data_IF_177125310021
#
_entry.id   IF_177125310021
#
_cell.length_a   1.000
_cell.length_b   1.000
_cell.length_c   1.000
_cell.angle_alpha   90.00
_cell.angle_beta   90.00
_cell.angle_gamma   90.00
#
_symmetry.space_group_name_H-M   'P 1'
#
loop_
_entity.id
_entity.type
_entity.pdbx_description
1 polymer ?
#
# COMPACT_ATOMS: atom_id res chain seq x y z
N UNK A 1 -36.96 -66.23 -31.81
CA UNK A 1 -35.73 -65.37 -30.95
C UNK A 1 -35.01 -64.23 -32.15
N UNK A 2 -35.00 -62.78 -31.56
CA UNK A 2 -35.05 -61.88 -32.32
C UNK A 2 -34.08 -61.11 -32.93
N UNK A 3 -33.15 -61.24 -34.41
CA UNK A 3 -31.74 -60.66 -34.35
C UNK A 3 -31.54 -58.94 -34.04
N UNK A 4 -30.83 -59.18 -33.52
CA UNK A 4 -30.33 -57.48 -33.22
C UNK A 4 -29.84 -56.66 -34.23
N UNK A 5 -30.75 -55.83 -34.19
CA UNK A 5 -29.83 -55.18 -35.56
C UNK A 5 -29.33 -53.83 -35.00
N UNK A 6 -28.00 -53.15 -35.29
CA UNK A 6 -27.42 -51.94 -35.37
C UNK A 6 -27.55 -50.86 -34.10
N UNK A 7 -26.62 -49.88 -33.73
CA UNK A 7 -26.37 -48.97 -33.60
C UNK A 7 -24.70 -48.22 -33.96
N UNK A 8 -23.95 -48.25 -34.71
CA UNK A 8 -22.51 -47.70 -34.37
C UNK A 8 -23.09 -45.72 -35.07
N UNK A 9 -22.77 -45.03 -33.89
CA UNK A 9 -22.57 -43.98 -33.85
C UNK A 9 -21.28 -43.65 -34.82
N UNK A 10 -21.58 -42.97 -35.90
CA UNK A 10 -20.32 -42.13 -36.93
C UNK A 10 -20.00 -40.72 -35.89
N UNK A 11 -19.26 -40.92 -35.28
CA UNK A 11 -18.67 -38.77 -34.69
C UNK A 11 -18.48 -38.34 -36.02
N UNK A 12 -18.78 -37.39 -36.26
CA UNK A 12 -18.21 -36.30 -37.49
C UNK A 12 -17.64 -35.53 -36.52
N UNK A 13 -16.57 -35.25 -36.95
CA UNK A 13 -15.51 -33.90 -36.18
C UNK A 13 -16.16 -32.92 -36.50
N UNK A 14 -16.41 -32.36 -35.66
CA UNK A 14 -16.80 -30.57 -35.27
C UNK A 14 -15.70 -29.94 -36.43
N UNK A 15 -16.54 -29.76 -37.56
CA UNK A 15 -16.12 -28.17 -38.32
C UNK A 15 -16.01 -27.11 -37.45
N UNK A 16 -14.79 -26.65 -37.01
CA UNK A 16 -14.42 -25.59 -36.59
C UNK A 16 -14.78 -24.58 -37.61
N UNK A 17 -16.00 -23.94 -37.43
CA UNK A 17 -16.51 -22.86 -38.11
C UNK A 17 -15.52 -21.75 -37.73
N UNK A 18 -14.08 -21.08 -38.25
CA UNK A 18 -13.66 -19.54 -37.90
C UNK A 18 -14.65 -18.53 -37.25
N UNK A 19 -14.23 -18.44 -36.63
CA UNK A 19 -15.10 -17.37 -36.32
C UNK A 19 -14.19 -16.00 -36.17
N UNK A 20 -14.88 -14.80 -37.39
CA UNK A 20 -13.33 -14.11 -37.38
C UNK A 20 -12.72 -13.17 -35.87
N UNK A 21 -11.75 -13.14 -36.31
CA UNK A 21 -10.62 -12.97 -35.24
C UNK A 21 -11.02 -11.43 -35.02
N UNK A 22 -11.59 -11.42 -33.79
CA UNK A 22 -11.72 -9.47 -33.29
C UNK A 22 -10.51 -9.14 -33.50
N UNK A 23 -10.83 -7.77 -33.58
CA UNK A 23 -9.39 -6.61 -33.54
C UNK A 23 -9.16 -6.75 -32.27
N UNK A 24 -7.76 -6.83 -31.93
CA UNK A 24 -7.12 -7.33 -30.75
C UNK A 24 -7.00 -5.56 -30.18
N UNK A 25 -7.91 -5.79 -28.82
CA UNK A 25 -8.12 -4.20 -28.64
C UNK A 25 -6.41 -4.12 -27.56
N UNK A 26 -5.98 -2.90 -27.21
CA UNK A 26 -4.74 -2.81 -26.68
C UNK A 26 -5.00 -2.51 -25.28
N UNK A 27 -6.07 -2.37 -24.58
CA UNK A 27 -5.97 -2.71 -23.24
C UNK A 27 -7.71 -2.74 -22.68
N UNK A 28 -8.17 -3.46 -21.82
CA UNK A 28 -9.21 -3.38 -20.92
C UNK A 28 -9.11 -3.17 -19.77
N UNK A 29 -10.27 -3.19 -19.39
CA UNK A 29 -10.59 -2.58 -17.55
C UNK A 29 -11.10 -3.50 -16.66
N UNK A 30 -11.02 -4.87 -17.32
CA UNK A 30 -11.72 -6.19 -16.48
C UNK A 30 -10.19 -6.69 -15.85
N UNK A 31 -10.56 -7.62 -15.44
CA UNK A 31 -9.59 -8.63 -14.89
C UNK A 31 -9.82 -10.09 -15.60
N UNK A 32 -8.36 -10.43 -16.43
CA UNK A 32 -7.79 -11.20 -17.12
C UNK A 32 -7.04 -12.53 -16.39
N UNK A 33 -6.91 -12.41 -15.22
CA UNK A 33 -6.49 -13.32 -14.32
C UNK A 33 -6.43 -14.88 -14.14
N UNK A 34 -8.20 -15.02 -14.37
CA UNK A 34 -8.86 -15.95 -13.96
C UNK A 34 -10.02 -16.45 -15.50
N UNK A 35 -9.72 -15.42 -16.26
CA UNK A 35 -11.03 -15.52 -17.26
C UNK A 35 -10.12 -16.97 -18.21
N UNK A 36 -11.31 -17.39 -19.47
CA UNK A 36 -10.83 -18.37 -19.99
C UNK A 36 -9.74 -17.89 -20.91
N UNK A 37 -8.43 -18.39 -21.06
CA UNK A 37 -7.46 -18.65 -21.33
C UNK A 37 -7.08 -17.77 -23.01
N UNK A 38 -8.20 -17.82 -23.90
CA UNK A 38 -8.22 -17.30 -25.14
C UNK A 38 -8.81 -15.86 -24.99
N UNK A 39 -9.61 -15.29 -23.38
CA UNK A 39 -9.99 -13.51 -22.94
C UNK A 39 -8.31 -13.18 -23.54
N UNK A 40 -7.07 -14.14 -22.66
CA UNK A 40 -5.87 -13.36 -22.58
C UNK A 40 -5.15 -12.79 -23.82
N UNK A 41 -5.25 -13.98 -24.35
CA UNK A 41 -4.66 -13.56 -25.83
C UNK A 41 -5.37 -12.62 -26.78
N UNK A 42 -6.31 -11.80 -26.45
CA UNK A 42 -7.18 -10.92 -27.34
C UNK A 42 -6.89 -9.75 -26.65
N UNK A 43 -5.57 -9.07 -25.83
CA UNK A 43 -5.47 -8.40 -25.33
C UNK A 43 -3.61 -8.08 -25.11
N UNK A 44 -3.10 -6.55 -25.45
CA UNK A 44 -1.69 -6.83 -25.21
C UNK A 44 -1.31 -6.14 -23.54
N UNK A 45 -2.39 -5.32 -23.12
CA UNK A 45 -2.52 -4.89 -21.86
C UNK A 45 -3.73 -4.85 -21.29
N UNK A 46 -3.68 -5.12 -20.05
CA UNK A 46 -4.98 -5.49 -19.44
C UNK A 46 -5.35 -4.16 -17.43
N UNK A 47 -5.60 -3.66 -17.91
CA UNK A 47 -5.94 -3.02 -16.42
C UNK A 47 -7.22 -3.62 -15.68
N UNK A 48 -7.24 -3.55 -14.46
CA UNK A 48 -7.84 -4.02 -13.53
C UNK A 48 -8.13 -3.71 -11.99
N UNK A 49 -8.96 -3.87 -11.14
CA UNK A 49 -8.79 -3.69 -9.84
C UNK A 49 -8.71 -5.19 -9.30
N UNK A 50 -7.08 -5.18 -8.64
CA UNK A 50 -6.73 -6.73 -8.20
C UNK A 50 -6.91 -6.97 -6.42
N UNK A 51 -7.67 -5.68 -5.58
CA UNK A 51 -7.58 -6.20 -4.05
C UNK A 51 -8.35 -4.91 -4.14
N UNK A 52 -9.56 -5.51 -3.25
CA UNK A 52 -10.50 -4.41 -2.22
C UNK A 52 -10.43 -4.72 -0.94
N UNK A 53 -10.79 -3.83 0.05
CA UNK A 53 -10.88 -4.10 1.44
C UNK A 53 -11.42 -2.78 1.92
N UNK A 54 -12.18 -2.59 2.85
CA UNK A 54 -13.06 -1.65 3.22
C UNK A 54 -13.08 -1.70 4.95
N UNK A 55 -13.21 -1.21 5.70
CA UNK A 55 -13.60 -1.34 7.35
C UNK A 55 -14.69 -0.07 7.54
N UNK A 56 -15.95 -0.45 8.10
CA UNK A 56 -16.78 -0.55 8.64
C UNK A 56 -16.86 0.15 9.83
N UNK A 57 -17.27 1.10 10.36
CA UNK A 57 -17.49 1.41 11.85
C UNK A 57 -18.67 1.40 12.91
N UNK A 58 -18.99 0.79 13.37
CA UNK A 58 -20.47 0.22 14.34
C UNK A 58 -20.52 -1.29 14.52
N UNK A 59 -20.94 -2.12 15.12
CA UNK A 59 -21.41 -3.37 15.38
C UNK A 59 -22.08 -3.72 14.12
N UNK A 60 -21.66 -5.55 13.44
CA UNK A 60 -22.09 -5.88 12.09
C UNK A 60 -23.16 -6.35 12.83
N UNK A 61 -24.22 -5.68 11.90
CA UNK A 61 -25.77 -6.32 11.61
C UNK A 61 -25.97 -7.21 10.15
N UNK A 62 -26.29 -8.41 10.35
CA UNK A 62 -26.57 -8.93 9.09
C UNK A 62 -27.74 -8.95 8.64
N UNK A 63 -28.54 -8.25 9.47
CA UNK A 63 -29.99 -8.16 8.66
C UNK A 63 -30.26 -6.66 8.67
N UNK A 64 -29.36 -5.67 8.62
CA UNK A 64 -29.14 -4.52 8.16
C UNK A 64 -29.38 -4.06 6.34
N UNK A 65 -30.30 -3.27 6.13
CA UNK A 65 -30.55 -3.09 4.59
C UNK A 65 -29.04 -3.13 4.09
N UNK A 66 -28.37 -2.16 4.77
CA UNK A 66 -26.71 -2.05 4.19
C UNK A 66 -25.98 -3.25 3.93
N UNK A 67 -26.27 -4.38 4.46
CA UNK A 67 -25.60 -5.72 4.83
C UNK A 67 -26.19 -6.29 3.38
N UNK A 68 -27.86 -6.44 3.30
CA UNK A 68 -28.47 -6.72 2.20
C UNK A 68 -27.94 -6.04 0.98
N UNK A 69 -28.20 -5.01 0.52
CA UNK A 69 -27.65 -4.23 -0.42
C UNK A 69 -26.45 -4.57 -0.93
N UNK A 70 -25.11 -5.19 0.15
CA UNK A 70 -23.90 -5.03 -0.29
C UNK A 70 -23.71 -6.73 -0.87
N UNK A 71 -24.54 -7.26 0.04
CA UNK A 71 -24.66 -9.09 -0.88
C UNK A 71 -25.20 -9.11 -1.87
N UNK A 72 -26.68 -7.90 -2.78
CA UNK A 72 -27.32 -7.94 -3.58
C UNK A 72 -26.20 -7.38 -4.88
N UNK A 73 -25.18 -6.67 -4.43
CA UNK A 73 -24.62 -5.84 -5.50
C UNK A 73 -23.24 -6.61 -5.59
N UNK A 74 -22.61 -7.55 -4.79
CA UNK A 74 -21.65 -8.63 -4.79
C UNK A 74 -22.10 -10.01 -5.75
N UNK A 75 -23.53 -9.75 -5.43
CA UNK A 75 -24.48 -11.21 -6.77
C UNK A 75 -24.18 -12.42 -5.84
N UNK A 76 -24.00 -12.22 -4.25
CA UNK A 76 -23.64 -13.52 -3.33
C UNK A 76 -24.88 -14.26 -2.70
N UNK A 77 -25.05 -15.44 -2.18
CA UNK A 77 -26.28 -15.59 -1.78
C UNK A 77 -26.25 -15.43 -0.13
N UNK A 78 -27.33 -14.58 0.81
CA UNK A 78 -27.22 -14.64 1.74
C UNK A 78 -26.85 -15.54 2.52
N UNK A 79 -27.19 -16.88 2.34
CA UNK A 79 -27.48 -18.18 3.11
C UNK A 79 -26.57 -18.85 2.72
N UNK A 80 -25.68 -18.28 1.81
CA UNK A 80 -24.24 -19.63 1.74
C UNK A 80 -23.32 -18.64 1.61
N UNK A 81 -23.02 -19.15 2.66
CA UNK A 81 -21.44 -18.85 3.46
C UNK A 81 -20.52 -19.84 4.37
N UNK A 82 -19.60 -19.86 4.01
CA UNK A 82 -18.69 -20.80 5.49
C UNK A 82 -18.38 -19.72 6.35
N UNK A 83 -18.59 -20.37 7.49
CA UNK A 83 -18.24 -19.54 8.41
C UNK A 83 -16.50 -20.40 9.42
N UNK A 84 -16.02 -19.03 9.62
CA UNK A 84 -14.42 -19.63 9.89
C UNK A 84 -13.45 -18.72 11.04
N UNK A 85 -12.87 -18.82 11.74
CA UNK A 85 -12.26 -18.15 12.53
C UNK A 85 -11.42 -17.05 11.71
N UNK A 86 -11.63 -15.94 12.54
CA UNK A 86 -11.44 -14.60 12.36
C UNK A 86 -9.65 -14.56 12.33
N UNK A 87 -9.64 -13.27 11.59
CA UNK A 87 -7.99 -12.84 11.46
C UNK A 87 -7.74 -11.77 12.09
N UNK A 88 -6.27 -11.14 12.16
CA UNK A 88 -6.15 -9.99 12.68
C UNK A 88 -6.57 -9.14 13.82
N UNK A 89 -7.22 -10.03 14.82
CA UNK A 89 -8.25 -9.58 16.12
C UNK A 89 -9.44 -9.68 16.20
N UNK A 90 -10.23 -10.11 14.77
CA UNK A 90 -10.99 -10.39 14.83
C UNK A 90 -12.35 -11.76 15.48
N UNK A 91 -13.18 -11.85 15.57
CA UNK A 91 -13.41 -13.26 15.88
C UNK A 91 -13.87 -14.16 15.11
N UNK A 92 -14.54 -13.75 13.88
CA UNK A 92 -15.15 -14.31 12.89
C UNK A 92 -14.97 -14.25 11.64
N UNK A 93 -14.87 -14.76 10.88
CA UNK A 93 -14.96 -14.39 9.22
C UNK A 93 -16.00 -15.09 8.39
N UNK A 94 -16.43 -14.81 7.71
CA UNK A 94 -17.39 -15.18 6.84
C UNK A 94 -17.43 -14.88 5.37
N UNK A 95 -17.36 -16.57 4.60
CA UNK A 95 -16.69 -16.60 3.64
C UNK A 95 -18.00 -16.78 2.41
N UNK A 96 -17.93 -16.22 1.34
CA UNK A 96 -19.28 -16.27 0.28
C UNK A 96 -18.50 -16.44 -0.66
N UNK A 97 -19.08 -16.96 -1.91
CA UNK A 97 -18.60 -17.78 -2.96
C UNK A 97 -17.00 -18.02 -3.07
N UNK A 98 -16.51 -18.36 -1.85
CA UNK A 98 -14.97 -18.97 -1.67
C UNK A 98 -14.31 -17.48 -1.83
N UNK A 99 -14.24 -16.69 -1.91
CA UNK A 99 -13.28 -15.50 -2.06
C UNK A 99 -13.82 -14.37 -1.59
N UNK A 100 -14.96 -13.50 -0.93
CA UNK A 100 -15.41 -12.50 -0.57
C UNK A 100 -15.76 -12.99 0.90
N UNK A 101 -14.68 -12.46 1.89
CA UNK A 101 -14.50 -12.32 3.35
C UNK A 101 -15.32 -11.17 3.96
N UNK A 102 -15.86 -11.06 4.86
CA UNK A 102 -16.41 -10.38 5.83
C UNK A 102 -15.90 -10.75 7.03
N UNK A 103 -14.66 -10.21 8.05
CA UNK A 103 -14.17 -10.51 9.45
C UNK A 103 -15.10 -9.61 10.68
N UNK A 104 -15.88 -10.34 11.54
CA UNK A 104 -16.99 -9.50 12.27
C UNK A 104 -16.15 -9.68 13.49
N UNK A 105 -16.66 -8.50 14.43
CA UNK A 105 -16.14 -9.10 16.23
C UNK A 105 -14.96 -8.87 16.84
N UNK A 106 -14.98 -9.44 17.97
CA UNK A 106 -13.22 -8.83 18.13
C UNK A 106 -12.89 -7.80 19.74
N UNK A 107 -12.72 -8.43 20.42
CA UNK A 107 -12.55 -7.35 21.32
C UNK A 107 -11.30 -6.19 21.53
N UNK A 108 -10.69 -6.61 20.18
CA UNK A 108 -9.43 -5.79 19.79
C UNK A 108 -9.52 -5.18 18.09
N UNK A 109 -10.57 -5.39 18.22
CA UNK A 109 -11.16 -4.28 16.34
C UNK A 109 -11.70 -3.08 16.69
N UNK A 110 -11.18 -2.32 17.63
CA UNK A 110 -11.94 -0.97 17.89
C UNK A 110 -11.70 -0.07 17.33
N UNK A 111 -11.95 0.81 16.87
CA UNK A 111 -11.90 2.31 16.74
C UNK A 111 -10.93 3.46 17.24
N UNK A 112 -10.52 4.42 16.59
CA UNK A 112 -9.72 5.27 17.88
C UNK A 112 -10.77 5.96 18.84
N UNK A 113 -12.03 6.04 18.57
CA UNK A 113 -12.74 6.40 19.44
C UNK A 113 -13.50 5.13 20.50
N UNK A 114 -13.02 3.97 19.94
CA UNK A 114 -13.63 2.93 20.61
C UNK A 114 -14.87 1.67 20.25
N UNK A 115 -15.26 2.38 19.40
CA UNK A 115 -16.51 1.60 18.79
C UNK A 115 -15.98 0.23 18.18
N UNK A 116 -16.94 -0.56 17.80
CA UNK A 116 -16.52 -1.77 16.91
C UNK A 116 -16.30 -1.19 15.43
N UNK A 117 -15.79 -2.44 15.31
CA UNK A 117 -15.54 -2.28 13.57
C UNK A 117 -15.20 -3.73 13.15
N UNK A 118 -15.63 -4.04 11.78
CA UNK A 118 -15.76 -4.97 10.90
C UNK A 118 -15.24 -4.38 9.24
N UNK A 119 -14.62 -5.89 8.96
CA UNK A 119 -14.34 -5.93 7.20
C UNK A 119 -14.80 -6.35 6.34
N UNK A 120 -15.23 -5.76 4.89
CA UNK A 120 -15.38 -6.74 4.32
C UNK A 120 -13.81 -6.47 2.84
N UNK A 121 -13.47 -7.69 2.53
CA UNK A 121 -12.45 -8.43 2.34
C UNK A 121 -12.53 -9.19 0.75
N UNK A 122 -11.63 -8.50 -0.58
CA UNK A 122 -11.90 -9.43 -1.57
C UNK A 122 -10.52 -9.25 -2.45
N UNK A 123 -9.87 -10.79 -1.84
CA UNK A 123 -8.61 -10.80 -2.84
C UNK A 123 -9.23 -10.47 -4.43
N UNK A 124 -7.64 -10.82 -5.25
CA UNK A 124 -7.71 -10.79 -6.74
C UNK A 124 -8.16 -12.15 -7.35
N UNK A 125 -8.28 -12.85 -6.27
CA UNK A 125 -9.43 -14.24 -7.10
C UNK A 125 -10.83 -13.56 -6.83
N UNK A 126 -11.25 -13.21 -5.67
CA UNK A 126 -12.44 -12.43 -5.70
C UNK A 126 -12.92 -11.63 -6.26
N UNK A 127 -11.61 -10.46 -6.85
CA UNK A 127 -12.05 -9.50 -7.91
C UNK A 127 -12.57 -10.14 -9.17
N UNK A 128 -12.26 -10.96 -9.73
CA UNK A 128 -12.15 -11.38 -10.85
C UNK A 128 -13.76 -12.56 -10.47
N UNK A 129 -13.96 -13.58 -9.07
CA UNK A 129 -15.40 -13.83 -9.58
C UNK A 129 -16.63 -12.80 -9.31
N UNK A 130 -16.17 -11.51 -8.77
CA UNK A 130 -17.12 -10.32 -9.62
C UNK A 130 -17.25 -9.79 -10.50
N UNK A 131 -15.91 -9.81 -11.14
CA UNK A 131 -16.35 -9.45 -12.35
C UNK A 131 -17.05 -10.28 -13.72
N UNK A 132 -16.72 -11.75 -13.31
CA UNK A 132 -17.12 -12.97 -13.71
C UNK A 132 -18.88 -13.14 -13.61
N UNK A 133 -18.89 -12.56 -12.54
CA UNK A 133 -20.90 -12.31 -12.30
C UNK A 133 -21.36 -11.00 -12.60
N UNK A 134 -20.74 -10.65 -13.16
CA UNK A 134 -21.14 -9.28 -14.16
C UNK A 134 -21.69 -8.15 -12.72
N UNK A 135 -20.51 -8.41 -12.12
CA UNK A 135 -20.94 -7.04 -11.14
C UNK A 135 -20.59 -5.86 -11.21
N UNK A 136 -20.86 -4.66 -10.69
CA UNK A 136 -20.64 -3.19 -11.17
C UNK A 136 -19.89 -2.89 -9.82
N UNK A 137 -18.59 -2.44 -10.41
CA UNK A 137 -17.70 -1.71 -9.41
C UNK A 137 -17.75 -0.25 -8.94
N UNK A 138 -18.73 0.36 -9.64
CA UNK A 138 -19.36 1.49 -9.28
C UNK A 138 -20.07 1.39 -8.37
N UNK A 139 -21.09 0.56 -8.62
CA UNK A 139 -21.83 0.30 -7.47
C UNK A 139 -21.38 -0.46 -6.17
N UNK A 140 -20.46 -1.41 -6.40
CA UNK A 140 -19.71 -1.45 -5.02
C UNK A 140 -19.47 -0.46 -4.28
N UNK A 141 -18.29 0.45 -4.88
CA UNK A 141 -17.49 1.48 -4.15
C UNK A 141 -17.97 2.43 -3.91
N UNK A 142 -19.52 2.66 -4.85
CA UNK A 142 -20.52 4.04 -4.43
C UNK A 142 -21.10 3.55 -3.05
N UNK A 143 -21.17 2.32 -3.05
CA UNK A 143 -22.42 1.47 -1.92
C UNK A 143 -21.36 1.71 -0.75
N UNK A 144 -20.09 1.17 -0.34
CA UNK A 144 -19.35 1.71 0.52
C UNK A 144 -18.91 2.63 1.36
N UNK A 145 -18.77 3.71 0.19
CA UNK A 145 -18.00 4.64 0.33
C UNK A 145 -19.69 5.45 0.99
N UNK A 146 -21.02 6.05 0.29
CA UNK A 146 -21.74 6.32 0.74
C UNK A 146 -22.17 5.62 2.02
N UNK A 147 -21.81 4.34 2.63
CA UNK A 147 -22.04 4.04 3.47
C UNK A 147 -20.56 4.23 4.78
N UNK A 148 -20.31 5.38 4.50
CA UNK A 148 -18.49 5.91 5.67
C UNK A 148 -17.87 4.29 5.38
N UNK A 149 -17.81 3.78 4.60
CA UNK A 149 -16.79 2.53 4.33
C UNK A 149 -15.45 2.86 4.25
N UNK A 150 -14.54 2.78 4.68
CA UNK A 150 -12.99 3.25 5.13
C UNK A 150 -12.12 2.41 4.53
N UNK A 151 -11.84 2.82 3.03
CA UNK A 151 -11.14 1.55 2.17
C UNK A 151 -9.60 2.11 2.58
N UNK A 152 -8.89 0.54 3.60
CA UNK A 152 -8.00 0.33 4.23
C UNK A 152 -6.91 -0.49 3.19
N UNK A 153 -7.36 -0.89 2.23
CA UNK A 153 -6.59 -1.29 0.73
C UNK A 153 -7.26 -1.27 -0.38
N UNK A 154 -6.83 -1.29 -1.24
CA UNK A 154 -6.68 -1.07 -2.94
C UNK A 154 -5.81 -1.55 -3.66
N UNK A 155 -5.82 -2.19 -4.53
CA UNK A 155 -4.76 -2.73 -5.12
C UNK A 155 -5.17 -2.40 -6.46
N UNK A 156 -4.19 -2.00 -7.81
CA UNK A 156 -4.58 -1.99 -9.16
C UNK A 156 -3.61 -2.62 -9.66
N UNK A 157 -3.79 -2.95 -10.97
CA UNK A 157 -3.04 -3.94 -11.62
C UNK A 157 -2.90 -3.82 -13.73
N UNK A 158 -1.50 -3.26 -13.85
CA UNK A 158 -1.47 -3.49 -15.08
C UNK A 158 -0.66 -4.76 -15.71
N UNK A 159 -1.40 -6.10 -16.61
CA UNK A 159 -0.99 -7.12 -17.08
C UNK A 159 -0.85 -6.72 -18.57
N UNK A 160 0.97 -7.12 -18.79
CA UNK A 160 1.41 -6.84 -20.07
C UNK A 160 1.67 -8.68 -20.54
N UNK A 161 1.15 -8.72 -21.58
CA UNK A 161 1.50 -10.04 -22.54
C UNK A 161 1.79 -9.72 -23.62
N UNK A 162 2.56 -8.55 -23.85
CA UNK A 162 3.24 -8.09 -25.07
C UNK A 162 4.72 -8.85 -25.11
N UNK A 163 5.31 -8.55 -23.78
CA UNK A 163 6.75 -9.28 -23.80
C UNK A 163 7.83 -8.07 -24.33
N UNK A 164 7.52 -6.97 -24.52
CA UNK A 164 8.20 -5.61 -24.50
C UNK A 164 8.87 -5.24 -23.91
N UNK A 165 8.73 -5.26 -22.38
CA UNK A 165 9.64 -5.39 -21.53
C UNK A 165 9.95 -6.53 -21.04
N UNK A 166 10.99 -7.38 -20.83
CA UNK A 166 11.38 -8.43 -20.44
C UNK A 166 12.02 -8.74 -18.76
N UNK A 167 11.59 -9.42 -18.21
CA UNK A 167 12.01 -9.63 -16.35
C UNK A 167 13.35 -8.96 -16.43
N UNK A 168 14.35 -9.27 -17.63
CA UNK A 168 15.50 -9.47 -17.52
C UNK A 168 16.18 -7.32 -17.20
N UNK A 169 15.24 -6.94 -18.34
CA UNK A 169 14.92 -5.50 -18.28
C UNK A 169 14.95 -5.09 -17.06
N UNK A 170 13.73 -4.97 -16.53
CA UNK A 170 13.54 -4.92 -14.98
C UNK A 170 14.34 -4.85 -14.25
N UNK A 171 14.84 -6.58 -14.10
CA UNK A 171 16.25 -6.83 -13.41
C UNK A 171 17.59 -5.83 -13.47
N UNK A 172 17.66 -5.66 -14.56
CA UNK A 172 18.82 -4.54 -14.76
C UNK A 172 18.54 -3.42 -14.42
N UNK A 173 17.14 -2.94 -14.34
CA UNK A 173 17.02 -1.28 -13.96
C UNK A 173 16.93 -1.44 -12.44
N UNK A 174 16.29 -2.00 -11.87
CA UNK A 174 16.10 -2.59 -10.64
C UNK A 174 18.10 -2.95 -10.05
N UNK A 175 18.08 -3.61 -10.10
CA UNK A 175 20.19 -3.61 -10.05
C UNK A 175 20.70 -2.52 -10.22
N UNK A 176 20.82 -1.98 -11.03
CA UNK A 176 21.62 -0.34 -11.55
C UNK A 176 20.45 0.67 -10.84
N UNK A 177 19.56 0.60 -10.00
CA UNK A 177 19.45 1.70 -9.41
C UNK A 177 18.37 2.93 -10.57
N UNK A 178 18.19 2.41 -11.62
CA UNK A 178 17.89 2.90 -12.54
C UNK A 178 16.00 3.31 -12.66
N UNK A 179 15.88 3.94 -11.55
CA UNK A 179 14.30 4.13 -11.29
C UNK A 179 14.31 5.45 -10.05
N UNK A 180 13.38 6.58 -10.31
CA UNK A 180 12.84 7.18 -9.07
C UNK A 180 11.31 6.36 -8.41
N UNK A 181 11.38 6.69 -7.08
CA UNK A 181 9.97 6.67 -6.40
C UNK A 181 9.83 7.56 -5.65
N UNK A 182 8.57 8.11 -5.22
CA UNK A 182 8.46 9.02 -3.81
C UNK A 182 8.46 8.33 -2.89
N UNK A 183 8.45 6.96 -2.55
CA UNK A 183 8.13 6.41 -1.40
C UNK A 183 9.79 5.84 -0.70
N UNK A 184 10.13 6.09 0.75
CA UNK A 184 11.05 5.63 1.31
C UNK A 184 10.72 4.95 1.89
N UNK A 185 11.71 3.50 1.68
CA UNK A 185 12.22 2.73 2.15
C UNK A 185 11.97 2.31 3.68
N UNK A 186 11.79 1.55 4.39
CA UNK A 186 11.83 1.29 6.03
C UNK A 186 13.16 0.56 6.17
N UNK A 187 14.31 0.86 6.72
CA UNK A 187 15.31 -0.10 7.42
C UNK A 187 14.49 -1.15 8.29
N UNK A 188 14.73 -2.33 8.13
CA UNK A 188 14.04 -3.52 9.40
C UNK A 188 15.24 -3.45 9.58
N UNK A 189 16.42 -3.32 10.66
CA UNK A 189 17.62 -3.90 11.51
C UNK A 189 17.15 -5.10 12.39
N UNK A 190 17.81 -6.03 11.20
CA UNK A 190 17.38 -7.60 11.25
C UNK A 190 17.09 -8.47 10.74
N UNK A 191 17.99 -9.84 10.68
CA UNK A 191 18.38 -10.56 10.16
C UNK A 191 17.32 -10.96 9.17
N UNK A 192 17.29 -10.99 8.08
CA UNK A 192 16.21 -11.83 6.90
C UNK A 192 16.65 -12.23 6.15
N UNK A 193 16.92 -13.67 5.82
CA UNK A 193 17.45 -14.79 4.62
C UNK A 193 17.24 -14.22 3.36
N UNK A 194 17.92 -14.48 2.43
CA UNK A 194 17.43 -14.05 1.12
C UNK A 194 18.20 -13.06 0.81
N UNK A 195 19.12 -12.68 0.88
CA UNK A 195 19.71 -12.15 -0.39
C UNK A 195 21.26 -12.88 0.12
N UNK A 196 21.94 -13.40 -0.60
CA UNK A 196 22.90 -14.02 -0.44
C UNK A 196 24.16 -13.40 0.38
N UNK A 197 24.54 -14.11 1.76
CA UNK A 197 25.76 -13.52 2.41
C UNK A 197 25.78 -11.76 2.57
N UNK A 198 25.44 -11.30 3.93
CA UNK A 198 26.23 -10.27 4.34
C UNK A 198 26.10 -9.50 3.90
N UNK A 199 24.91 -8.34 3.62
CA UNK A 199 24.77 -7.29 3.03
C UNK A 199 24.66 -6.13 4.22
N UNK A 200 24.80 -5.76 5.28
CA UNK A 200 24.46 -4.86 6.09
C UNK A 200 23.76 -3.23 4.82
N UNK A 201 22.67 -3.56 4.74
CA UNK A 201 22.12 -1.77 3.79
C UNK A 201 21.65 -0.99 4.48
N UNK A 202 22.89 -0.26 3.88
CA UNK A 202 22.78 1.29 4.74
C UNK A 202 22.17 2.27 4.16
N UNK A 203 21.60 1.69 2.77
CA UNK A 203 20.55 2.77 2.38
C UNK A 203 18.76 3.09 2.40
N UNK A 204 17.87 4.33 2.07
CA UNK A 204 16.61 4.56 2.53
C UNK A 204 15.42 4.11 1.19
N UNK A 205 15.94 3.74 0.37
CA UNK A 205 15.61 3.24 -1.03
C UNK A 205 15.48 2.05 -1.30
N UNK A 206 15.48 0.84 -0.56
CA UNK A 206 15.61 -0.48 -1.08
C UNK A 206 14.61 -1.14 -1.55
N UNK A 207 14.97 -1.70 -2.74
CA UNK A 207 13.73 -2.68 -3.31
C UNK A 207 13.85 -4.23 -2.80
N UNK A 208 12.81 -4.95 -2.41
CA UNK A 208 13.33 -5.75 -2.19
C UNK A 208 13.11 -6.86 -3.58
N UNK A 209 13.79 -7.66 -3.96
CA UNK A 209 13.87 -8.25 -5.28
C UNK A 209 14.14 -10.01 -4.74
N UNK A 210 13.50 -10.93 -5.37
CA UNK A 210 13.19 -12.03 -4.51
C UNK A 210 13.58 -12.87 -6.09
N UNK A 211 14.31 -13.78 -6.23
CA UNK A 211 14.60 -14.79 -7.55
C UNK A 211 14.05 -16.18 -6.65
N UNK A 212 12.97 -16.86 -7.18
CA UNK A 212 12.87 -18.35 -6.88
C UNK A 212 13.67 -19.16 -7.78
N UNK A 213 13.88 -20.42 -7.24
CA UNK A 213 14.81 -21.60 -8.45
C UNK A 213 13.75 -22.02 -10.06
N UNK A 214 12.65 -21.18 -9.83
CA UNK A 214 11.78 -21.69 -11.20
C UNK A 214 11.69 -20.54 -12.04
N UNK A 215 12.77 -19.73 -11.96
CA UNK A 215 12.88 -18.07 -12.99
C UNK A 215 12.08 -17.70 -12.31
N UNK A 216 11.16 -17.45 -11.09
CA UNK A 216 10.13 -16.59 -10.72
C UNK A 216 10.86 -15.06 -10.26
N UNK A 217 10.55 -13.94 -10.68
CA UNK A 217 11.03 -12.91 -10.29
C UNK A 217 10.01 -11.92 -9.08
N UNK A 218 9.90 -11.40 -8.26
CA UNK A 218 9.46 -10.37 -7.91
C UNK A 218 10.04 -9.21 -7.55
N UNK A 219 9.88 -7.83 -7.54
CA UNK A 219 10.33 -6.41 -7.25
C UNK A 219 9.23 -5.67 -6.62
N UNK A 220 9.75 -5.61 -5.42
CA UNK A 220 8.49 -4.67 -4.32
C UNK A 220 9.47 -3.85 -4.13
N UNK A 221 8.98 -2.29 -4.44
CA UNK A 221 9.21 -1.20 -4.14
C UNK A 221 7.63 -0.31 -3.57
N UNK A 222 8.61 -0.07 -2.14
CA UNK A 222 8.02 0.64 -1.06
C UNK A 222 7.02 -0.61 -0.22
N UNK A 223 6.40 0.12 1.07
CA UNK A 223 6.19 -0.93 1.98
C UNK A 223 4.30 -0.85 1.83
N UNK A 224 4.00 -1.72 2.92
CA UNK A 224 2.44 -2.22 2.85
C UNK A 224 2.05 -0.50 4.31
N UNK A 225 2.85 0.35 4.53
CA UNK A 225 2.74 1.10 5.44
C UNK A 225 1.90 2.45 4.84
N UNK A 226 1.96 2.38 3.61
CA UNK A 226 1.45 3.43 2.43
C UNK A 226 1.03 2.84 1.20
N UNK A 227 2.22 3.29 0.52
CA UNK A 227 1.78 2.30 -0.77
C UNK A 227 3.32 1.64 -1.42
N UNK A 228 2.84 0.56 -2.60
CA UNK A 228 3.86 -0.40 -2.99
C UNK A 228 3.20 -0.73 -3.97
N UNK A 229 4.62 -0.90 -5.26
CA UNK A 229 4.96 -1.54 -6.36
C UNK A 229 5.14 -2.78 -6.26
N UNK A 230 4.34 -3.82 -6.50
CA UNK A 230 5.12 -5.08 -6.72
C UNK A 230 5.04 -5.25 -8.53
N UNK A 231 5.98 -5.29 -9.26
CA UNK A 231 6.58 -6.09 -10.49
C UNK A 231 7.19 -7.52 -10.34
N UNK A 232 5.50 -8.60 -10.83
CA UNK A 232 6.46 -10.31 -11.37
C UNK A 232 6.09 -10.61 -12.05
N UNK A 233 6.45 -11.73 -12.57
CA UNK A 233 6.59 -12.43 -13.71
C UNK A 233 4.97 -13.48 -13.30
N UNK A 234 3.68 -12.90 -13.47
CA UNK A 234 2.30 -13.65 -13.33
C UNK A 234 2.50 -15.19 -14.16
N UNK A 235 2.92 -15.06 -15.54
CA UNK A 235 2.82 -16.12 -15.97
C UNK A 235 3.62 -17.71 -15.06
N UNK A 236 4.58 -16.93 -14.60
CA UNK A 236 5.62 -18.32 -13.58
C UNK A 236 4.74 -18.73 -12.50
N UNK A 237 4.32 -16.93 -11.88
CA UNK A 237 2.84 -17.58 -10.94
C UNK A 237 2.14 -18.63 -11.05
N UNK A 238 1.04 -18.15 -12.04
CA UNK A 238 0.24 -19.16 -12.47
C UNK A 238 0.55 -20.10 -13.07
N UNK A 239 1.47 -20.55 -13.71
CA UNK A 239 1.81 -22.12 -13.69
C UNK A 239 2.45 -22.71 -12.57
N UNK A 240 3.16 -21.89 -11.76
CA UNK A 240 2.87 -22.96 -10.27
C UNK A 240 2.45 -23.24 -9.10
N UNK A 241 0.88 -22.96 -9.63
CA UNK A 241 -0.23 -22.52 -9.03
C UNK A 241 -1.13 -23.69 -9.99
N UNK A 242 -0.51 -24.54 -11.14
CA UNK A 242 -1.16 -25.30 -11.41
C UNK A 242 -2.27 -25.08 -13.05
N UNK A 243 -2.45 -23.55 -12.74
CA UNK A 243 -3.32 -22.96 -13.63
C UNK A 243 -2.97 -22.30 -15.23
N UNK A 244 -3.45 -23.13 -16.45
CA UNK A 244 -3.08 -23.01 -17.27
C UNK A 244 -2.97 -21.78 -18.28
N UNK A 245 -2.46 -21.24 -18.62
CA UNK A 245 -1.69 -19.67 -19.03
C UNK A 245 -0.93 -20.55 -21.19
N UNK A 246 -1.70 -18.98 -21.93
CA UNK A 246 -1.92 -19.22 -23.20
C UNK A 246 -0.72 -18.14 -24.27
N UNK A 247 -0.32 -17.28 -23.23
CA UNK A 247 0.43 -15.89 -23.24
C UNK A 247 1.43 -16.53 -23.78
N UNK A 248 2.47 -15.91 -24.11
CA UNK A 248 4.17 -16.32 -24.32
C UNK A 248 4.67 -15.42 -23.60
N UNK A 249 4.45 -14.11 -22.86
CA UNK A 249 4.73 -13.24 -21.45
C UNK A 249 3.75 -13.10 -20.63
N UNK A 250 4.32 -12.84 -19.60
CA UNK A 250 2.86 -12.31 -18.85
C UNK A 250 3.86 -11.66 -17.43
N UNK A 251 3.99 -10.11 -17.56
CA UNK A 251 4.57 -9.48 -15.99
C UNK A 251 3.39 -8.70 -15.51
N UNK A 252 2.96 -8.71 -14.53
CA UNK A 252 2.11 -7.92 -14.20
C UNK A 252 3.01 -6.95 -13.22
N UNK A 253 2.49 -5.61 -13.11
CA UNK A 253 2.63 -4.43 -12.01
C UNK A 253 1.51 -4.27 -11.73
N UNK A 254 1.03 -4.59 -10.27
CA UNK A 254 0.26 -4.56 -9.47
C UNK A 254 0.75 -2.92 -8.11
N UNK A 255 0.07 -2.15 -8.37
CA UNK A 255 0.11 -1.14 -7.69
C UNK A 255 -1.02 -1.27 -6.47
N UNK A 256 -0.16 -1.06 -5.37
CA UNK A 256 -0.97 -1.61 -3.70
C UNK A 256 -0.78 -0.68 -3.27
N UNK A 257 -2.56 0.03 -2.48
CA UNK A 257 -2.57 1.21 -1.86
C UNK A 257 -3.09 0.87 -0.34
N UNK A 258 -2.66 1.32 0.63
CA UNK A 258 -3.07 1.31 2.09
C UNK A 258 -3.01 2.78 2.75
N UNK A 259 -4.21 2.13 3.86
CA UNK A 259 -4.69 3.13 4.97
C UNK A 259 -5.09 4.78 3.90
N UNK A 260 -4.43 5.77 4.47
CA UNK A 260 -4.86 6.93 3.75
C UNK A 260 -4.93 7.16 2.24
N UNK A 261 -3.96 6.25 1.44
CA UNK A 261 -3.19 6.18 0.42
C UNK A 261 -4.62 5.07 -0.15
N UNK A 262 -5.28 4.47 0.22
CA UNK A 262 -6.21 3.62 -0.22
C UNK A 262 -7.25 4.23 -0.06
N UNK A 263 -7.52 5.33 0.97
CA UNK A 263 -8.62 6.07 0.88
C UNK A 263 -8.67 7.27 -0.45
N UNK A 264 -7.57 7.95 -0.95
CA UNK A 264 -7.29 8.57 -1.97
C UNK A 264 -7.11 8.12 -3.19
N UNK A 265 -6.78 6.62 -2.95
CA UNK A 265 -6.75 5.92 -4.52
C UNK A 265 -8.19 5.59 -4.91
N UNK A 266 -8.70 5.04 -4.14
CA UNK A 266 -10.52 4.66 -4.66
C UNK A 266 -11.74 5.71 -4.82
N UNK A 267 -11.33 6.73 -4.39
CA UNK A 267 -12.26 7.94 -5.40
C UNK A 267 -11.62 8.60 -6.07
N UNK A 268 -10.21 8.03 -6.55
CA UNK A 268 -10.02 8.06 -8.04
C UNK A 268 -9.85 7.27 -8.88
N UNK A 269 -10.31 6.11 -8.61
CA UNK A 269 -10.74 5.10 -8.92
C UNK A 269 -12.02 5.20 -9.19
N UNK A 270 -12.78 5.51 -8.44
CA UNK A 270 -14.14 5.48 -8.81
C UNK A 270 -14.84 6.81 -9.30
N UNK A 271 -14.46 7.42 -9.95
CA UNK A 271 -14.35 8.81 -10.38
C UNK A 271 -13.94 8.53 -11.65
N UNK A 272 -12.87 7.93 -12.15
CA UNK A 272 -12.32 7.02 -13.26
C UNK A 272 -13.31 6.52 -14.15
N UNK A 273 -14.02 5.01 -12.92
CA UNK A 273 -14.78 4.41 -13.50
C UNK A 273 -15.91 4.78 -14.53
N UNK A 274 -16.75 5.86 -13.54
CA UNK A 274 -17.66 6.60 -14.42
C UNK A 274 -17.32 7.40 -15.30
N UNK A 275 -16.31 8.26 -15.45
CA UNK A 275 -15.66 8.75 -16.69
C UNK A 275 -14.80 8.18 -17.55
N UNK A 276 -15.13 6.71 -17.61
CA UNK A 276 -14.32 6.27 -18.61
C UNK A 276 -13.10 6.23 -18.88
N UNK A 277 -11.98 6.59 -18.02
CA UNK A 277 -10.96 7.17 -17.60
C UNK A 277 -10.36 5.77 -16.90
N UNK A 278 -10.80 4.90 -16.33
CA UNK A 278 -9.82 3.73 -15.49
C UNK A 278 -8.89 3.57 -16.10
N UNK A 279 -8.22 3.17 -17.36
CA UNK A 279 -6.97 2.77 -17.94
C UNK A 279 -6.32 3.78 -17.79
N UNK A 280 -6.04 4.54 -18.09
CA UNK A 280 -5.46 6.08 -18.17
C UNK A 280 -4.78 6.19 -16.52
N UNK A 281 -5.99 6.31 -15.66
CA UNK A 281 -5.70 6.23 -14.15
C UNK A 281 -4.82 5.55 -13.73
N UNK A 282 -5.42 4.13 -14.09
CA UNK A 282 -3.91 2.83 -13.50
C UNK A 282 -2.71 3.23 -13.63
N UNK A 283 -2.57 3.43 -15.65
CA UNK A 283 -1.28 4.03 -15.52
C UNK A 283 -0.48 5.31 -14.85
N UNK A 284 -1.10 6.25 -14.30
CA UNK A 284 -0.98 7.37 -13.82
C UNK A 284 -0.73 7.34 -12.33
N UNK A 285 -1.87 6.36 -11.59
CA UNK A 285 -1.20 5.14 -10.12
C UNK A 285 0.37 4.57 -10.13
N UNK A 286 0.13 4.08 -11.04
CA UNK A 286 1.66 3.15 -11.25
C UNK A 286 2.69 4.19 -11.36
N UNK A 287 2.72 4.74 -12.45
CA UNK A 287 3.67 6.00 -12.39
C UNK A 287 4.02 6.64 -11.49
N UNK A 288 3.53 7.37 -10.26
CA UNK A 288 3.01 7.66 -9.13
C UNK A 288 4.04 6.63 -8.49
N UNK A 289 4.04 5.49 -8.03
CA UNK A 289 5.08 4.60 -7.60
C UNK A 289 6.01 4.54 -8.08
N UNK A 290 6.22 4.34 -9.08
CA UNK A 290 7.79 4.25 -9.35
C UNK A 290 8.22 4.77 -11.24
N UNK A 291 9.18 5.43 -11.58
CA UNK A 291 9.55 6.01 -12.69
C UNK A 291 10.93 5.34 -13.12
N UNK A 292 10.79 4.22 -14.11
CA UNK A 292 11.90 3.73 -14.97
C UNK A 292 12.95 4.52 -15.78
N UNK A 293 14.42 4.95 -15.40
CA UNK A 293 15.08 5.96 -16.44
C UNK A 293 15.72 4.75 -17.06
N UNK A 294 16.50 5.64 -18.41
CA UNK A 294 16.99 5.63 -19.59
C UNK A 294 18.70 4.94 -18.50
N UNK A 295 19.39 4.42 -19.00
CA UNK A 295 20.53 4.11 -18.77
C UNK A 295 21.66 5.49 -18.85
N UNK A 296 22.34 5.44 -17.57
CA UNK A 296 22.86 7.33 -17.88
C UNK A 296 23.66 7.00 -16.85
N UNK A 297 24.44 8.09 -16.80
CA UNK A 297 25.75 7.90 -15.46
C UNK A 297 25.88 8.83 -14.32
N UNK A 298 24.66 9.23 -14.14
CA UNK A 298 24.09 10.19 -12.98
C UNK A 298 24.74 9.04 -11.76
N UNK A 299 24.69 9.63 -10.46
CA UNK A 299 24.09 9.02 -9.17
C UNK A 299 22.52 9.20 -8.93
N UNK A 300 22.29 8.06 -7.73
CA UNK A 300 21.25 7.97 -7.52
C UNK A 300 20.22 9.10 -7.07
N UNK A 301 21.09 10.06 -6.48
CA UNK A 301 20.31 11.40 -5.48
C UNK A 301 20.06 12.19 -7.01
N UNK A 302 20.76 12.13 -7.93
CA UNK A 302 19.96 13.25 -9.37
C UNK A 302 19.72 12.31 -10.24
N UNK A 303 19.31 10.71 -9.88
CA UNK A 303 18.48 10.19 -10.90
C UNK A 303 16.95 10.50 -11.97
N UNK A 304 16.52 11.39 -11.08
CA UNK A 304 15.10 12.10 -11.57
C UNK A 304 15.85 13.14 -12.70
N UNK A 305 16.58 14.07 -12.79
CA UNK A 305 17.03 14.49 -14.49
C UNK A 305 17.43 13.48 -15.07
N UNK A 306 17.11 12.03 -15.41
CA UNK A 306 17.37 10.88 -15.97
C UNK A 306 16.11 10.88 -17.11
N UNK A 307 16.13 11.05 -18.26
CA UNK A 307 14.66 10.39 -19.24
C UNK A 307 14.34 9.53 -18.86
N UNK A 308 12.78 9.74 -19.04
CA UNK A 308 11.98 8.06 -18.48
C UNK A 308 12.54 7.36 -19.63
N UNK A 309 12.26 6.20 -19.20
CA UNK A 309 13.01 4.39 -20.09
C UNK A 309 11.53 4.63 -21.24
N UNK A 310 11.78 4.59 -22.46
CA UNK A 310 11.05 5.09 -23.35
C UNK A 310 9.92 3.64 -23.37
N UNK A 311 10.25 2.45 -23.18
CA UNK A 311 9.59 1.19 -22.78
C UNK A 311 8.68 1.22 -21.70
N UNK A 312 9.18 1.85 -20.44
CA UNK A 312 7.91 2.34 -19.68
C UNK A 312 7.21 3.45 -19.89
N UNK A 313 7.23 4.32 -20.61
CA UNK A 313 6.60 5.63 -20.85
C UNK A 313 5.33 5.01 -21.94
N UNK A 314 5.42 4.73 -22.61
CA UNK A 314 5.35 3.84 -23.74
C UNK A 314 3.93 2.42 -23.11
N UNK A 315 4.25 1.77 -22.22
CA UNK A 315 3.75 0.64 -21.38
C UNK A 315 2.67 1.22 -20.89
N UNK A 316 2.83 2.94 -20.05
CA UNK A 316 1.60 3.58 -19.31
C UNK A 316 1.55 4.50 -20.18
N UNK A 317 0.96 4.50 -21.49
CA UNK A 317 0.47 5.41 -22.76
C UNK A 317 1.17 6.82 -22.07
N UNK A 318 1.84 6.80 -21.66
CA UNK A 318 2.61 8.78 -21.54
C UNK A 318 1.73 8.94 -20.51
N UNK A 319 1.20 8.25 -19.35
CA UNK A 319 -0.27 8.78 -18.45
C UNK A 319 0.44 9.59 -17.37
N UNK A 320 -0.17 10.56 -17.12
CA UNK A 320 0.58 11.81 -16.34
C UNK A 320 0.16 11.01 -14.74
N UNK A 321 1.86 11.58 -14.33
CA UNK A 321 1.77 10.76 -12.86
C UNK A 321 0.81 10.86 -11.77
N UNK A 322 -0.02 10.24 -11.12
CA UNK A 322 -0.84 10.93 -9.92
C UNK A 322 0.32 10.30 -8.78
N UNK A 323 0.48 11.34 -8.02
CA UNK A 323 0.79 11.02 -6.82
C UNK A 323 0.37 11.84 -5.04
N UNK A 324 -0.12 10.70 -4.51
CA UNK A 324 -0.69 11.09 -2.84
C UNK A 324 0.23 11.80 -2.37
N UNK A 325 -0.01 13.31 -1.72
CA UNK A 325 1.13 14.18 -0.79
C UNK A 325 0.17 13.77 0.55
N UNK A 326 0.15 13.02 1.16
CA UNK A 326 0.05 12.94 2.66
C UNK A 326 0.49 14.04 3.48
N UNK A 327 -0.64 15.06 3.16
CA UNK A 327 -0.24 16.34 4.06
C UNK A 327 -0.73 16.86 5.75
N UNK A 328 -1.44 15.77 5.73
CA UNK A 328 -1.23 15.40 7.07
C UNK A 328 0.06 15.20 7.66
N UNK A 329 0.77 15.80 7.83
CA UNK A 329 1.76 15.76 9.31
C UNK A 329 1.46 14.72 10.37
N UNK A 330 2.06 13.79 10.02
CA UNK A 330 2.21 12.42 10.97
C UNK A 330 2.25 13.54 12.15
N UNK A 331 1.26 14.12 12.59
CA UNK A 331 1.99 14.95 14.13
C UNK A 331 2.88 13.33 14.91
N UNK A 332 3.78 13.59 15.13
CA UNK A 332 4.57 12.55 16.01
C UNK A 332 4.27 12.47 17.23
N UNK A 333 3.33 11.28 17.97
CA UNK A 333 2.66 11.14 18.69
C UNK A 333 3.94 11.78 19.86
N UNK A 334 3.98 12.71 20.77
CA UNK A 334 4.23 12.58 21.94
C UNK A 334 5.15 11.89 22.47
N UNK A 335 4.51 10.41 22.76
CA UNK A 335 5.37 9.30 22.89
C UNK A 335 6.04 9.11 21.97
N UNK A 336 6.20 8.80 20.44
CA UNK A 336 7.10 8.69 19.57
C UNK A 336 8.20 9.86 19.40
N UNK A 337 7.51 10.87 19.88
CA UNK A 337 8.89 11.86 20.39
C UNK A 337 9.77 11.39 21.80
N UNK A 338 9.11 10.91 22.31
CA UNK A 338 9.87 10.70 23.78
C UNK A 338 10.92 9.19 23.69
N UNK A 339 10.39 8.19 22.92
CA UNK A 339 11.25 7.72 22.02
C UNK A 339 12.41 7.70 21.90
N UNK A 340 12.19 8.33 20.83
CA UNK A 340 13.00 9.07 19.20
C UNK A 340 14.84 10.07 20.59
N UNK A 341 13.94 10.21 21.87
CA UNK A 341 14.65 11.32 22.76
C UNK A 341 15.57 10.37 23.38
N UNK A 342 15.19 9.20 23.75
CA UNK A 342 15.75 8.03 24.47
C UNK A 342 16.75 7.03 23.59
N UNK A 343 16.68 6.96 22.61
CA UNK A 343 17.01 5.77 21.38
C UNK A 343 18.27 7.17 20.83
N UNK A 344 18.37 8.62 20.42
CA UNK A 344 18.90 9.09 19.50
C UNK A 344 19.54 10.36 20.64
N UNK A 345 19.32 10.97 21.48
CA UNK A 345 19.55 11.94 22.47
C UNK A 345 20.00 11.32 23.55
N UNK A 346 19.57 10.39 24.06
CA UNK A 346 19.51 10.15 25.40
C UNK A 346 21.10 9.93 26.01
N UNK A 347 21.94 9.31 24.39
CA UNK A 347 23.53 9.04 24.48
C UNK A 347 24.73 10.09 24.89
N UNK A 348 23.85 11.13 24.25
CA UNK A 348 24.21 12.77 24.24
C UNK A 348 24.35 13.50 25.76
N UNK A 349 23.15 13.53 26.05
CA UNK A 349 23.11 13.20 27.57
C UNK A 349 23.50 12.92 28.92
N UNK A 350 23.53 11.52 28.33
CA UNK A 350 24.50 10.60 29.45
C UNK A 350 26.17 11.49 29.03
N UNK A 351 26.35 11.57 28.03
CA UNK A 351 27.89 12.08 27.83
C UNK A 351 28.36 13.34 28.14
N UNK A 352 27.04 14.26 28.51
CA UNK A 352 27.12 15.78 28.94
C UNK A 352 27.20 15.41 30.37
N UNK A 353 26.07 14.38 30.87
CA UNK A 353 26.46 14.35 32.59
C UNK A 353 27.94 13.89 33.03
N UNK A 354 28.41 12.73 32.33
CA UNK A 354 29.92 12.54 32.66
C UNK A 354 30.61 13.08 32.62
N UNK A 355 30.58 14.20 31.52
CA UNK A 355 31.47 15.20 31.15
C UNK A 355 31.47 15.90 32.72
N UNK A 356 30.33 17.08 33.16
CA UNK A 356 30.32 17.45 34.19
C UNK A 356 28.98 17.25 34.87
N UNK A 357 28.97 16.77 35.79
CA UNK A 357 27.61 16.45 36.52
C UNK A 357 27.55 17.59 37.35
N UNK A 358 28.03 18.36 38.19
CA UNK A 358 27.83 19.64 38.78
C UNK A 358 26.95 20.60 38.21
N UNK A 359 27.49 21.02 36.47
CA UNK A 359 27.00 21.71 35.99
C UNK A 359 25.61 20.91 34.90
N UNK A 360 25.09 20.06 35.08
CA UNK A 360 24.31 19.43 34.56
C UNK A 360 22.75 19.84 34.31
N UNK A 361 22.38 19.92 35.37
CA UNK A 361 20.61 20.22 35.63
C UNK A 361 21.19 22.05 35.41
N UNK A 362 22.26 23.03 35.30
CA UNK A 362 22.64 23.81 34.63
C UNK A 362 22.26 24.43 33.27
N UNK A 363 22.80 23.17 32.65
CA UNK A 363 22.57 22.87 30.95
C UNK A 363 21.48 22.24 30.87
N UNK A 364 20.80 21.69 31.56
CA UNK A 364 19.36 21.25 31.21
C UNK A 364 18.55 22.57 31.04
N UNK A 365 18.66 23.06 31.85
CA UNK A 365 17.75 24.80 32.24
C UNK A 365 17.92 25.48 31.35
N UNK A 366 19.48 25.60 31.02
CA UNK A 366 19.77 26.48 29.45
C UNK A 366 19.29 25.76 28.57
N UNK A 367 19.29 24.51 28.13
CA UNK A 367 18.40 24.07 27.00
C UNK A 367 17.72 24.15 27.23
N UNK A 368 16.31 24.33 28.51
CA UNK A 368 14.95 24.18 27.78
C UNK A 368 14.40 26.28 27.75
N UNK A 369 14.71 26.66 28.32
CA UNK A 369 15.08 27.85 28.05
C UNK A 369 15.11 28.76 26.61
N UNK A 370 16.12 27.87 25.85
CA UNK A 370 16.76 28.02 24.33
C UNK A 370 15.80 26.95 23.70
N UNK A 371 14.61 26.39 23.80
CA UNK A 371 13.97 25.32 23.73
C UNK A 371 12.61 25.96 23.05
N UNK A 372 12.20 26.20 24.49
CA UNK A 372 11.32 26.74 24.28
C UNK A 372 10.27 28.09 23.41
N UNK A 373 11.16 28.78 22.92
CA UNK A 373 11.26 30.08 21.86
C UNK A 373 10.64 29.08 20.71
N UNK A 374 10.98 27.65 20.70
CA UNK A 374 10.92 27.46 19.20
C UNK A 374 9.61 26.20 19.39
N UNK A 375 8.87 26.36 20.37
CA UNK A 375 7.68 25.67 20.85
C UNK A 375 6.15 26.73 19.46
N UNK A 376 5.22 25.70 19.28
CA UNK A 376 4.27 26.55 18.24
C UNK A 376 3.10 25.22 18.86
N UNK A 377 1.70 26.44 18.00
CA UNK A 377 0.59 25.95 18.52
C UNK A 377 0.21 24.59 18.37
N UNK A 378 0.79 23.49 17.18
CA UNK A 378 0.88 22.48 17.08
C UNK A 378 1.38 21.37 18.15
N UNK A 379 2.50 21.79 18.79
CA UNK A 379 3.28 21.43 19.81
C UNK A 379 2.12 21.69 21.13
N UNK A 380 1.61 22.26 21.36
CA UNK A 380 0.88 22.83 22.62
C UNK A 380 -0.28 21.97 22.39
N UNK A 381 -0.91 21.65 21.21
CA UNK A 381 -2.29 20.75 20.54
C UNK A 381 -1.75 19.29 21.46
N UNK A 382 -0.51 18.95 20.59
CA UNK A 382 0.14 17.45 20.91
C UNK A 382 0.23 17.17 22.54
N UNK A 383 1.18 17.96 23.61
CA UNK A 383 1.29 18.53 24.79
C UNK A 383 -0.15 18.40 25.77
N UNK A 384 -1.26 18.65 24.86
CA UNK A 384 -2.75 18.99 25.36
C UNK A 384 -3.54 17.53 25.65
N UNK A 385 -3.35 16.78 24.52
CA UNK A 385 -3.66 16.00 24.40
C UNK A 385 -3.18 14.60 25.15
N UNK A 386 -1.68 14.61 25.72
CA UNK A 386 -1.88 13.72 26.64
C UNK A 386 -1.90 14.23 27.63
N UNK A 387 -1.65 15.52 28.30
CA UNK A 387 -2.20 16.39 29.56
C UNK A 387 -4.09 15.61 30.10
N UNK A 388 -4.24 15.99 28.65
CA UNK A 388 -6.36 15.26 29.09
C UNK A 388 -6.56 13.73 29.43
N UNK A 389 -5.44 12.75 28.53
CA UNK A 389 -5.33 11.81 29.20
C UNK A 389 -4.57 11.19 30.89
N UNK A 390 -4.17 12.15 31.14
CA UNK A 390 -3.82 11.98 32.73
C UNK A 390 -4.78 12.79 33.60
N UNK A 391 -5.84 13.18 32.90
CA UNK A 391 -6.36 14.24 33.40
C UNK A 391 -5.71 15.58 34.21
N UNK A 392 -4.89 15.98 33.13
CA UNK A 392 -4.03 17.23 33.87
C UNK A 392 -5.20 18.48 32.70
N UNK A 393 -5.42 19.71 33.51
CA UNK A 393 -5.77 20.79 32.87
C UNK A 393 -4.48 21.56 31.73
N UNK A 394 -5.68 21.64 30.46
CA UNK A 394 -4.46 21.92 29.29
C UNK A 394 -3.95 23.46 29.44
N UNK A 395 -2.53 23.66 28.72
CA UNK A 395 -2.15 24.95 28.68
C UNK A 395 -2.11 25.83 27.72
N UNK A 396 -1.90 26.42 27.32
CA UNK A 396 -1.53 27.93 26.31
C UNK A 396 -0.09 27.80 26.08
N UNK A 397 0.00 27.94 24.93
CA UNK A 397 1.60 28.32 24.37
C UNK A 397 2.25 29.75 24.98
N UNK A 398 1.86 30.80 25.37
CA UNK A 398 2.30 31.87 26.41
C UNK A 398 2.35 31.09 27.68
N UNK A 399 1.42 30.66 28.16
CA UNK A 399 1.38 30.24 29.49
C UNK A 399 2.70 29.61 30.00
N UNK A 400 3.02 28.43 28.68
CA UNK A 400 3.97 27.35 28.62
C UNK A 400 5.49 27.79 28.76
N UNK A 401 5.30 28.78 27.62
CA UNK A 401 7.05 30.00 27.58
C UNK A 401 7.27 30.70 28.47
N UNK A 402 6.04 31.00 29.26
CA UNK A 402 6.39 32.13 30.30
C UNK A 402 6.75 31.11 31.65
N UNK A 403 6.19 30.00 31.72
CA UNK A 403 6.69 29.49 33.19
C UNK A 403 8.31 28.57 32.61
N UNK A 404 8.36 28.02 31.87
CA UNK A 404 9.48 27.80 31.25
C UNK A 404 10.77 29.17 31.56
N UNK A 405 10.28 30.31 31.08
CA UNK A 405 11.47 31.12 31.29
C UNK A 405 11.04 31.83 32.62
N UNK A 406 10.27 31.92 33.13
CA UNK A 406 10.07 32.21 34.92
C UNK A 406 11.08 31.20 35.60
N UNK A 407 11.12 29.82 35.13
CA UNK A 407 11.99 28.94 36.36
C UNK A 407 13.09 28.29 35.57
N UNK A 408 13.77 28.08 34.60
CA UNK A 408 14.93 28.00 34.52
C UNK A 408 15.60 29.24 33.71
N UNK A 409 16.70 29.49 33.97
CA UNK A 409 17.75 29.86 33.53
C UNK A 409 18.51 30.47 32.03
N UNK A 410 18.36 31.71 31.53
CA UNK A 410 18.59 32.08 30.44
C UNK A 410 19.99 32.22 30.07
N UNK A 411 20.73 32.36 30.95
CA UNK A 411 21.92 32.25 31.09
C UNK A 411 22.85 31.76 32.06
N UNK A 412 24.23 31.28 31.41
CA UNK A 412 24.82 30.42 32.70
C UNK A 412 26.40 30.06 33.10
N UNK A 413 26.43 31.46 33.90
CA UNK A 413 27.60 31.80 34.46
C UNK A 413 28.74 30.26 34.90
N UNK A 414 27.96 29.49 34.54
CA UNK A 414 29.38 28.01 34.60
C UNK A 414 30.11 27.76 33.36
N UNK A 415 31.21 28.09 33.82
CA UNK A 415 32.32 27.75 32.78
C UNK A 415 32.53 27.09 31.70
N UNK A 416 31.71 25.73 32.47
CA UNK A 416 31.49 24.56 31.26
C UNK A 416 30.48 25.19 29.93
N UNK A 417 29.22 25.67 30.55
CA UNK A 417 28.18 26.07 29.52
C UNK A 417 29.15 26.89 28.90
N UNK A 418 29.03 28.18 29.20
CA UNK A 418 30.09 28.74 28.41
C UNK A 418 31.15 28.13 27.46
N UNK A 419 31.77 27.67 27.83
CA UNK A 419 32.73 26.78 26.82
C UNK A 419 31.99 25.71 25.58
N UNK A 420 30.86 25.41 25.90
CA UNK A 420 30.34 24.64 25.32
C UNK A 420 29.02 25.52 24.42
N UNK A 421 28.60 26.55 24.55
CA UNK A 421 27.41 27.21 24.02
C UNK A 421 28.37 28.54 23.19
N UNK A 422 28.94 28.91 23.94
CA UNK A 422 29.82 30.61 23.23
C UNK A 422 30.52 30.63 22.25
N UNK A 423 30.47 29.39 21.52
CA UNK A 423 31.26 28.85 20.24
C UNK A 423 30.46 29.20 19.13
N UNK A 424 28.60 29.37 19.47
CA UNK A 424 28.02 28.77 18.64
C UNK A 424 26.90 29.41 18.82
N UNK A 425 26.88 30.84 19.45
CA UNK A 425 26.35 31.68 19.74
C UNK A 425 27.19 32.76 18.74
#
# INVERSE_FOLDING_TARGET
MAKKKSLSVSVKPYAEAERPVKAVSEAAAVGLSNTLPTAQSLYTYNCCLDYVKFRFNGEFDAHSDFFRNLLAVLKVKPSMYVEEHGNNGYEKKLVFDENVIFQIGGRTTRNGDGEETWLMEMSGSSCRDFDTRGCSWIDLLSLCLKHRGICTRVDVAIDDFTGNISVDEIKYRVFHKLYTMPMRSWKKTGTSDILGEGVEIEDKDDVRSIESLNNGFTADFGTKYSKQLSIYNKKAERLSKEYAVFVKSWLRYEGRFFKESAVSAVNIILASLQDNTFVKTVAGLIRGLVEFKEKNNLDHRHRYMAPVWKKWDNMLHSAEKITFVNQAKIETSLARKHEWLLEYAGKTLVKAYLANPGAFDKLMAFIFNHAVEKLDNSDISSINKLRRQDKRKDVTLESSQQFIKDNFEKESDDPYISAVFYRYI
#
